data_IF_706489958083
#
_entry.id   IF_706489958083
#
_cell.length_a   1.000
_cell.length_b   1.000
_cell.length_c   1.000
_cell.angle_alpha   90.00
_cell.angle_beta   90.00
_cell.angle_gamma   90.00
#
_symmetry.space_group_name_H-M   'P 1'
#
loop_
_entity.id
_entity.type
_entity.pdbx_description
1 polymer ?
#
# COMPACT_ATOMS: atom_id res chain seq x y z
N UNK A 1 -27.46 3.90 24.02
CA UNK A 1 -27.31 3.39 22.51
C UNK A 1 -26.09 2.90 22.01
N UNK A 2 -25.99 1.38 21.51
CA UNK A 2 -25.20 0.52 21.66
C UNK A 2 -24.17 0.62 20.19
N UNK A 3 -22.53 0.92 20.90
CA UNK A 3 -21.95 1.32 19.25
C UNK A 3 -21.60 -0.64 19.19
N UNK A 4 -21.72 -0.47 18.01
CA UNK A 4 -21.21 -2.38 17.36
C UNK A 4 -19.57 -1.36 17.11
N UNK A 5 -18.95 -1.57 17.62
CA UNK A 5 -17.82 -2.48 17.35
C UNK A 5 -17.32 -3.41 16.93
N UNK A 6 -16.89 -3.07 15.30
CA UNK A 6 -16.43 -4.23 14.55
C UNK A 6 -14.97 -4.44 14.71
N UNK A 7 -14.84 -5.66 15.59
CA UNK A 7 -13.84 -5.89 15.96
C UNK A 7 -13.20 -6.59 14.32
N UNK A 8 -12.18 -6.23 14.20
CA UNK A 8 -10.92 -6.79 13.08
C UNK A 8 -10.30 -7.47 14.23
N UNK A 9 -10.48 -8.82 14.71
CA UNK A 9 -9.62 -9.39 15.39
C UNK A 9 -9.02 -10.91 14.00
N UNK A 10 -7.36 -9.90 13.86
CA UNK A 10 -6.22 -10.82 13.52
C UNK A 10 -5.87 -11.67 14.21
N UNK A 11 -6.22 -12.61 13.45
CA UNK A 11 -5.37 -14.22 14.30
C UNK A 11 -3.99 -14.09 14.02
N UNK A 12 -3.77 -14.39 15.23
CA UNK A 12 -2.20 -14.74 16.00
C UNK A 12 -1.75 -16.05 15.08
N UNK A 13 -0.79 -15.88 13.96
CA UNK A 13 -0.71 -17.03 13.76
C UNK A 13 -0.05 -18.35 14.58
N UNK A 14 -0.63 -18.45 15.24
CA UNK A 14 -0.63 -19.80 16.05
C UNK A 14 -0.94 -21.11 14.90
N UNK A 15 0.38 -21.83 14.88
CA UNK A 15 0.08 -23.28 14.03
C UNK A 15 -0.61 -23.73 14.35
N UNK A 16 -2.07 -23.83 14.32
CA UNK A 16 -3.07 -24.85 14.62
C UNK A 16 -3.17 -25.66 13.19
N UNK A 17 -2.99 -26.48 13.04
CA UNK A 17 -3.10 -27.63 11.59
C UNK A 17 -4.66 -27.71 11.91
N UNK A 18 -5.48 -26.58 11.23
CA UNK A 18 -6.91 -26.75 11.50
C UNK A 18 -7.15 -25.85 9.73
N UNK A 19 -7.48 -26.48 9.01
CA UNK A 19 -8.23 -26.28 7.58
C UNK A 19 -8.10 -24.69 7.20
N UNK A 20 -7.22 -24.90 5.79
CA UNK A 20 -7.48 -23.84 5.08
C UNK A 20 -9.04 -23.33 4.64
N UNK A 21 -9.69 -22.26 5.11
CA UNK A 21 -10.72 -22.16 4.23
C UNK A 21 -10.73 -22.19 2.84
N UNK A 22 -11.60 -23.08 2.13
CA UNK A 22 -11.68 -24.01 0.96
C UNK A 22 -11.41 -22.73 -0.11
N UNK A 23 -10.78 -23.51 -0.59
CA UNK A 23 -10.15 -22.49 -1.80
C UNK A 23 -10.43 -21.09 -1.99
N UNK A 24 -9.14 -20.73 -1.48
CA UNK A 24 -8.97 -19.24 -2.60
C UNK A 24 -8.80 -19.37 -3.86
N UNK A 25 -9.90 -18.86 -4.16
CA UNK A 25 -10.04 -18.86 -5.60
C UNK A 25 -9.28 -19.33 -6.51
N UNK A 26 -9.52 -20.48 -7.64
CA UNK A 26 -8.60 -21.03 -8.39
C UNK A 26 -7.99 -20.25 -9.27
N UNK A 27 -8.43 -19.08 -9.74
CA UNK A 27 -7.58 -18.24 -11.04
C UNK A 27 -6.18 -17.72 -10.23
N UNK A 28 -5.61 -17.99 -8.58
CA UNK A 28 -4.45 -17.53 -8.60
C UNK A 28 -3.38 -18.79 -8.02
N UNK A 29 -3.93 -20.07 -8.07
CA UNK A 29 -3.34 -21.04 -7.52
C UNK A 29 -2.14 -21.41 -8.29
N UNK A 30 -1.97 -20.83 -9.93
CA UNK A 30 -0.62 -21.22 -10.25
C UNK A 30 -0.20 -19.71 -10.89
N UNK A 31 -1.12 -18.90 -10.51
CA UNK A 31 -0.60 -17.37 -10.83
C UNK A 31 0.88 -16.73 -10.30
N UNK A 32 1.15 -16.22 -10.83
CA UNK A 32 3.00 -15.93 -10.19
C UNK A 32 3.01 -14.69 -8.70
N UNK A 33 1.57 -14.09 -8.81
CA UNK A 33 1.03 -13.09 -7.91
C UNK A 33 0.59 -13.64 -6.80
N UNK A 34 0.23 -15.10 -6.49
CA UNK A 34 -0.48 -15.73 -5.27
C UNK A 34 -0.13 -15.53 -3.98
N UNK A 35 1.27 -15.01 -4.18
CA UNK A 35 1.99 -15.22 -2.64
C UNK A 35 1.41 -13.34 -2.02
N UNK A 36 1.43 -12.62 -2.97
CA UNK A 36 1.37 -11.19 -2.88
C UNK A 36 -0.70 -11.23 -2.55
N UNK A 37 -1.24 -11.73 -3.33
CA UNK A 37 -2.46 -11.31 -3.31
C UNK A 37 -3.25 -12.54 -1.72
N UNK A 38 -2.22 -13.55 -1.49
CA UNK A 38 -2.91 -14.36 -0.28
C UNK A 38 -2.03 -13.36 0.99
N UNK A 39 -1.21 -12.98 0.91
CA UNK A 39 -0.67 -11.67 2.35
C UNK A 39 -1.67 -10.86 1.89
N UNK A 40 -1.95 -9.92 1.04
CA UNK A 40 -2.94 -8.61 1.23
C UNK A 40 -4.60 -9.38 1.70
N UNK A 41 -4.57 -10.54 0.83
CA UNK A 41 -5.93 -11.28 1.61
C UNK A 41 -6.41 -11.22 3.43
N UNK A 42 -5.15 -11.91 4.02
CA UNK A 42 -4.89 -12.02 5.21
C UNK A 42 -4.78 -10.93 5.94
N UNK A 43 -4.43 -10.06 5.21
CA UNK A 43 -4.64 -8.62 6.03
C UNK A 43 -5.94 -7.76 5.34
N UNK A 44 -6.62 -8.31 4.60
CA UNK A 44 -7.97 -7.68 4.74
C UNK A 44 -8.06 -6.46 3.69
N UNK A 45 -6.98 -6.42 2.68
CA UNK A 45 -6.74 -4.94 1.65
C UNK A 45 -7.36 -5.75 0.28
N UNK A 46 -6.87 -6.84 0.03
CA UNK A 46 -7.57 -6.79 -1.12
C UNK A 46 -8.75 -8.26 -0.66
N UNK A 47 -9.80 -8.55 -1.50
CA UNK A 47 -10.67 -9.23 -1.42
C UNK A 47 -11.22 -9.92 -3.02
N UNK A 48 -11.47 -11.06 -2.66
CA UNK A 48 -12.06 -11.91 -3.91
C UNK A 48 -13.22 -11.25 -4.69
N UNK A 49 -13.79 -10.99 -5.52
CA UNK A 49 -15.47 -10.60 -6.18
C UNK A 49 -16.35 -11.21 -5.18
N UNK A 50 -17.71 -10.92 -4.64
CA UNK A 50 -18.47 -11.57 -3.66
C UNK A 50 -19.01 -12.43 -4.48
N UNK A 51 -19.47 -12.19 -6.27
CA UNK A 51 -20.23 -12.63 -6.76
C UNK A 51 -19.64 -13.89 -7.57
N UNK A 52 -18.04 -13.83 -7.75
CA UNK A 52 -17.34 -14.95 -8.72
C UNK A 52 -16.58 -15.61 -7.42
N UNK A 53 -16.31 -15.41 -6.29
CA UNK A 53 -14.83 -15.38 -5.62
C UNK A 53 -13.47 -15.28 -6.13
N UNK A 54 -13.38 -14.56 -7.39
CA UNK A 54 -12.03 -14.35 -8.02
C UNK A 54 -11.87 -13.42 -7.83
N UNK A 55 -10.21 -13.46 -7.47
CA UNK A 55 -9.46 -11.88 -7.48
C UNK A 55 -9.01 -11.55 -8.89
N UNK A 56 -8.97 -12.66 -10.42
CA UNK A 56 -9.19 -11.87 -11.46
C UNK A 56 -7.50 -11.28 -11.33
N UNK A 57 -6.44 -12.16 -11.38
CA UNK A 57 -5.27 -10.71 -11.31
C UNK A 57 -4.68 -10.28 -12.40
N UNK A 58 -5.04 -10.61 -13.71
CA UNK A 58 -4.47 -10.33 -14.79
C UNK A 58 -5.92 -9.08 -15.48
N UNK A 59 -6.85 -8.65 -14.43
CA UNK A 59 -7.47 -7.94 -14.80
C UNK A 59 -6.39 -6.68 -14.56
N UNK A 60 -7.19 -5.22 -15.75
CA UNK A 60 -6.58 -3.97 -14.87
C UNK A 60 -7.61 -3.48 -13.86
N UNK A 61 -6.82 -2.50 -13.03
CA UNK A 61 -7.34 -1.68 -12.06
C UNK A 61 -7.99 -0.53 -12.52
N UNK A 62 -9.21 -0.16 -11.89
CA UNK A 62 -9.32 1.16 -11.80
C UNK A 62 -8.59 2.33 -10.91
N UNK A 63 -9.10 3.46 -11.01
CA UNK A 63 -8.41 3.88 -10.11
C UNK A 63 -8.86 4.39 -8.73
N UNK A 64 -10.32 4.15 -8.71
CA UNK A 64 -11.27 3.90 -7.24
C UNK A 64 -10.56 2.62 -6.33
N UNK A 65 -10.31 1.49 -7.31
CA UNK A 65 -9.92 0.23 -6.74
C UNK A 65 -8.84 0.39 -6.10
N UNK A 66 -8.10 0.86 -6.60
CA UNK A 66 -6.15 1.18 -6.70
C UNK A 66 -6.42 2.41 -5.01
N UNK A 67 -7.10 3.11 -5.07
CA UNK A 67 -7.61 3.82 -3.66
C UNK A 67 -8.17 3.11 -2.79
N UNK A 68 -9.03 2.37 -3.53
CA UNK A 68 -9.61 1.08 -1.81
C UNK A 68 -8.78 0.51 -1.39
N UNK A 69 -7.88 -0.25 -2.07
CA UNK A 69 -6.88 -0.92 -1.89
C UNK A 69 -5.33 0.16 -0.51
N UNK A 70 -5.64 0.93 -0.88
CA UNK A 70 -4.31 2.22 -0.29
C UNK A 70 -5.05 2.42 1.16
N UNK A 71 -6.07 3.05 0.86
CA UNK A 71 -6.87 3.27 2.29
C UNK A 71 -6.89 1.88 3.59
N UNK A 72 -7.34 0.96 2.88
CA UNK A 72 -7.07 -0.35 3.64
C UNK A 72 -5.71 -0.51 3.92
N UNK A 73 -4.51 -0.39 2.94
CA UNK A 73 -3.74 -0.94 3.72
C UNK A 73 -3.12 0.17 4.61
N UNK A 74 -2.76 1.23 4.69
CA UNK A 74 -2.64 2.43 5.55
C UNK A 74 -3.73 3.04 6.58
N UNK A 75 -4.62 1.90 6.48
CA UNK A 75 -5.84 2.58 7.69
C UNK A 75 -6.59 3.91 7.77
N UNK A 76 -6.33 4.17 6.60
CA UNK A 76 -6.91 5.98 6.17
C UNK A 76 -8.50 5.48 6.46
N UNK A 77 -8.86 6.44 7.10
CA UNK A 77 -10.51 6.67 7.57
C UNK A 77 -10.73 8.30 7.69
N UNK A 78 -9.95 9.40 7.51
CA UNK A 78 -10.55 11.00 7.35
C UNK A 78 -10.82 11.36 6.09
N UNK A 79 -11.73 12.16 6.18
CA UNK A 79 -12.53 12.57 4.68
C UNK A 79 -12.64 13.71 4.40
N UNK A 80 -11.90 14.11 3.18
CA UNK A 80 -12.67 15.92 2.82
C UNK A 80 -13.64 15.64 2.05
N UNK A 81 -13.84 17.30 2.15
CA UNK A 81 -15.12 16.99 0.99
C UNK A 81 -14.56 17.59 -0.24
N UNK A 82 -15.11 16.46 -1.33
CA UNK A 82 -14.86 16.40 -2.84
C UNK A 82 -16.06 17.13 -3.41
N UNK A 83 -15.77 17.73 -5.07
CA UNK A 83 -16.38 18.20 -5.91
C UNK A 83 -16.65 17.91 -6.86
N UNK A 84 -15.78 16.63 -7.71
CA UNK A 84 -15.93 16.48 -8.60
C UNK A 84 -17.39 16.18 -9.50
N UNK A 85 -17.08 16.12 -11.14
CA UNK A 85 -17.91 16.37 -11.51
C UNK A 85 -18.58 15.26 -11.96
N UNK A 86 -17.90 14.09 -12.32
CA UNK A 86 -18.01 13.13 -12.51
C UNK A 86 -17.89 12.01 -11.24
N UNK A 87 -18.52 12.00 -9.75
CA UNK A 87 -18.09 11.74 -8.47
C UNK A 87 -20.01 12.11 -8.26
N UNK A 88 -20.72 11.42 -7.88
CA UNK A 88 -21.44 11.30 -6.84
C UNK A 88 -21.72 11.04 -5.56
N UNK A 89 -22.44 11.75 -4.59
CA UNK A 89 -22.75 11.10 -3.36
C UNK A 89 -23.07 9.69 -2.87
N UNK A 90 -24.02 9.19 -4.03
CA UNK A 90 -24.33 7.70 -4.32
C UNK A 90 -23.68 6.89 -4.79
N UNK A 91 -22.29 7.09 -5.43
CA UNK A 91 -21.34 6.20 -5.91
C UNK A 91 -20.88 5.65 -4.69
N UNK A 92 -20.77 3.99 -5.32
CA UNK A 92 -20.14 3.12 -3.91
C UNK A 92 -18.50 3.74 -3.57
N UNK A 93 -17.96 4.53 -4.69
CA UNK A 93 -16.46 4.71 -4.28
C UNK A 93 -16.41 5.81 -3.67
N UNK A 94 -17.66 6.53 -3.25
CA UNK A 94 -17.68 8.25 -2.90
C UNK A 94 -16.93 8.15 -1.87
N UNK A 95 -17.10 7.52 -0.54
CA UNK A 95 -16.32 7.48 0.58
C UNK A 95 -14.77 7.42 0.39
N UNK A 96 -14.34 6.72 -0.56
CA UNK A 96 -13.08 5.59 -1.19
C UNK A 96 -12.18 7.39 -1.31
N UNK A 97 -12.72 7.93 -2.48
CA UNK A 97 -12.19 9.12 -3.23
C UNK A 97 -11.90 10.20 -1.97
N UNK A 98 -13.64 10.54 -0.70
CA UNK A 98 -13.04 11.41 0.46
C UNK A 98 -11.73 11.28 0.77
N UNK A 99 -11.16 9.97 1.04
CA UNK A 99 -10.20 9.75 2.06
C UNK A 99 -8.78 9.57 1.19
N UNK A 100 -8.95 9.18 -0.11
CA UNK A 100 -7.68 9.72 -0.88
C UNK A 100 -7.43 10.76 -0.99
N UNK A 101 -7.93 11.63 -0.91
CA UNK A 101 -7.97 13.07 -1.24
C UNK A 101 -7.46 13.92 0.10
N UNK A 102 -7.77 13.77 0.84
CA UNK A 102 -7.90 13.99 2.55
C UNK A 102 -6.65 13.94 2.68
N UNK A 103 -5.35 12.43 2.56
CA UNK A 103 -4.43 12.21 2.74
C UNK A 103 -3.63 12.60 1.11
N UNK A 104 -4.19 13.28 0.45
CA UNK A 104 -2.93 14.13 -0.33
C UNK A 104 -2.81 13.10 -1.60
N UNK A 105 -2.72 11.60 -1.87
CA UNK A 105 -1.70 11.54 -2.32
C UNK A 105 -2.49 10.73 -3.60
N UNK A 106 -3.89 11.45 -3.74
CA UNK A 106 -4.86 11.23 -5.07
C UNK A 106 -4.79 12.89 -5.67
N UNK A 107 -4.68 13.13 -7.12
CA UNK A 107 -5.52 14.51 -7.04
C UNK A 107 -6.58 14.31 -8.51
N UNK A 108 -7.04 14.94 -8.87
CA UNK A 108 -7.91 14.92 -10.08
C UNK A 108 -7.08 14.80 -11.55
N UNK A 109 -8.11 14.46 -12.64
CA UNK A 109 -7.67 14.49 -13.77
C UNK A 109 -7.09 15.44 -14.62
N UNK A 110 -7.86 16.53 -14.41
CA UNK A 110 -7.91 17.38 -14.37
C UNK A 110 -9.55 17.92 -14.80
N UNK A 111 -9.83 19.21 -15.24
CA UNK A 111 -11.34 19.84 -15.70
C UNK A 111 -12.74 19.06 -14.75
N UNK A 112 -11.94 19.36 -13.48
CA UNK A 112 -12.64 19.00 -12.03
C UNK A 112 -13.50 17.37 -12.13
N UNK A 113 -12.49 16.63 -12.71
CA UNK A 113 -12.43 14.98 -12.92
C UNK A 113 -11.77 13.95 -12.02
N UNK A 114 -11.95 13.29 -11.83
CA UNK A 114 -11.55 12.11 -11.05
C UNK A 114 -11.08 10.77 -11.78
N UNK A 115 -12.19 10.64 -12.59
CA UNK A 115 -12.21 9.29 -13.53
C UNK A 115 -11.77 8.19 -12.81
N UNK A 116 -13.04 7.85 -11.78
CA UNK A 116 -12.29 6.31 -10.76
C UNK A 116 -13.02 5.65 -11.28
N UNK A 117 -13.30 5.26 -12.36
CA UNK A 117 -13.59 3.78 -12.88
C UNK A 117 -12.85 4.07 -14.18
N UNK A 118 -12.34 4.48 -14.55
CA UNK A 118 -10.80 4.62 -15.58
C UNK A 118 -9.55 3.75 -15.05
N UNK A 119 -8.81 2.99 -16.15
CA UNK A 119 -8.00 1.92 -16.09
C UNK A 119 -6.81 3.17 -15.33
N UNK A 120 -5.86 1.93 -14.62
CA UNK A 120 -4.55 2.88 -14.28
C UNK A 120 -3.38 2.45 -14.52
N UNK A 121 -2.90 3.74 -14.93
CA UNK A 121 -1.69 3.03 -15.74
C UNK A 121 -0.33 3.35 -14.69
N UNK A 122 0.88 2.41 -15.29
CA UNK A 122 1.98 2.08 -14.39
C UNK A 122 2.67 3.43 -13.75
N UNK A 123 2.83 4.74 -14.69
CA UNK A 123 3.44 6.31 -14.43
C UNK A 123 2.28 6.53 -13.48
N UNK A 124 1.21 6.53 -13.83
CA UNK A 124 -0.14 7.16 -12.57
C UNK A 124 0.26 6.68 -11.59
N UNK A 125 0.39 4.84 -11.22
CA UNK A 125 0.71 4.51 -10.01
C UNK A 125 1.64 4.57 -9.17
N UNK A 126 3.11 4.78 -9.95
CA UNK A 126 4.21 5.59 -9.28
C UNK A 126 4.04 6.79 -8.75
N UNK A 127 3.42 7.61 -9.48
CA UNK A 127 3.05 8.79 -8.65
C UNK A 127 1.99 8.79 -7.92
N UNK A 128 1.09 8.32 -7.36
CA UNK A 128 0.22 8.08 -5.88
C UNK A 128 1.00 7.67 -5.27
N UNK A 129 2.07 6.32 -5.62
CA UNK A 129 2.96 6.40 -4.53
C UNK A 129 3.78 6.89 -4.06
N UNK A 130 4.29 7.87 -4.82
CA UNK A 130 5.35 8.85 -4.77
C UNK A 130 4.64 9.92 -3.33
N UNK A 131 3.58 10.29 -4.01
CA UNK A 131 2.93 11.21 -2.98
C UNK A 131 2.37 10.44 -1.75
N UNK A 132 1.94 8.94 -1.72
CA UNK A 132 1.58 8.22 -0.52
C UNK A 132 2.85 8.21 0.63
N UNK A 133 4.23 7.98 0.00
CA UNK A 133 5.19 8.10 0.55
C UNK A 133 5.68 9.41 1.30
N UNK A 134 5.48 10.13 0.60
CA UNK A 134 5.99 11.90 1.07
C UNK A 134 7.46 11.33 0.53
N UNK A 135 7.61 11.45 -0.79
CA UNK A 135 9.13 11.02 -1.23
C UNK A 135 9.40 12.39 -1.89
N UNK A 136 10.27 13.43 -1.21
CA UNK A 136 11.09 14.58 -2.29
C UNK A 136 11.36 13.63 -3.51
N UNK A 137 10.97 14.06 -4.63
CA UNK A 137 11.51 12.94 -5.87
C UNK A 137 12.99 13.66 -6.53
N UNK A 138 13.85 13.21 -5.62
CA UNK A 138 15.44 13.30 -5.27
C UNK A 138 15.69 12.15 -6.05
N UNK A 139 15.14 11.32 -6.57
CA UNK A 139 15.72 9.92 -7.38
C UNK A 139 16.24 10.55 -8.69
N UNK A 140 17.71 10.32 -9.24
CA UNK A 140 18.14 10.65 -10.60
C UNK A 140 17.19 10.35 -11.51
N UNK A 141 16.50 10.82 -12.59
CA UNK A 141 16.48 10.51 -14.22
C UNK A 141 17.23 9.21 -14.70
N UNK A 142 19.00 9.29 -14.29
CA UNK A 142 19.44 8.19 -14.73
C UNK A 142 19.48 6.92 -14.35
N UNK A 143 18.45 6.63 -13.27
CA UNK A 143 17.42 5.42 -12.79
C UNK A 143 17.17 4.55 -14.11
N UNK A 144 16.36 5.70 -15.23
CA UNK A 144 15.41 5.23 -16.04
C UNK A 144 16.08 4.91 -17.16
N UNK A 145 17.85 5.07 -17.15
CA UNK A 145 18.51 4.79 -18.27
C UNK A 145 18.44 3.32 -19.04
N UNK A 146 18.08 2.12 -17.74
CA UNK A 146 18.27 0.98 -18.28
C UNK A 146 16.51 0.96 -19.25
N UNK A 147 15.61 1.39 -19.22
CA UNK A 147 14.38 0.81 -19.79
C UNK A 147 14.74 1.69 -21.43
N UNK A 148 14.61 0.86 -22.55
CA UNK A 148 14.07 1.47 -23.70
C UNK A 148 13.24 2.40 -24.18
N UNK A 149 12.54 2.69 -23.57
CA UNK A 149 11.15 3.54 -23.63
C UNK A 149 11.26 4.43 -22.53
N UNK A 150 12.25 4.74 -21.60
CA UNK A 150 11.95 6.09 -20.96
C UNK A 150 11.86 7.39 -21.56
N UNK A 151 10.85 7.75 -22.74
CA UNK A 151 10.73 8.80 -23.28
C UNK A 151 9.54 8.87 -23.52
N UNK A 152 8.82 7.76 -23.28
CA UNK A 152 7.42 7.90 -22.89
C UNK A 152 7.19 8.06 -21.96
N UNK A 153 7.70 7.96 -20.98
CA UNK A 153 7.26 8.81 -19.25
C UNK A 153 7.07 10.15 -19.67
N UNK A 154 5.86 10.48 -18.71
CA UNK A 154 5.52 11.87 -18.90
C UNK A 154 6.49 12.20 -17.97
N UNK A 155 6.39 13.70 -18.39
CA UNK A 155 7.57 14.56 -17.48
C UNK A 155 6.75 14.83 -15.89
N UNK A 156 5.79 14.98 -15.64
CA UNK A 156 5.15 14.89 -14.18
C UNK A 156 5.09 13.73 -13.74
N UNK A 157 5.81 12.48 -13.72
CA UNK A 157 5.71 11.27 -13.52
C UNK A 157 7.35 10.82 -13.41
N UNK A 158 7.90 11.31 -14.14
CA UNK A 158 9.69 10.80 -14.34
C UNK A 158 10.53 10.72 -13.10
N UNK A 159 9.95 12.20 -12.28
CA UNK A 159 10.66 11.78 -10.88
C UNK A 159 10.38 10.57 -9.62
N UNK A 160 9.10 10.28 -9.68
CA UNK A 160 8.14 9.37 -9.08
C UNK A 160 8.35 7.85 -9.95
N UNK A 161 8.36 8.03 -11.21
CA UNK A 161 8.92 6.66 -11.58
C UNK A 161 10.28 6.64 -11.39
N UNK A 162 10.88 7.17 -11.23
CA UNK A 162 12.40 6.98 -11.06
C UNK A 162 12.65 6.73 -9.39
N UNK A 163 11.55 6.87 -9.14
CA UNK A 163 11.89 6.62 -7.24
C UNK A 163 11.23 5.25 -6.96
N UNK A 164 10.12 5.23 -7.93
CA UNK A 164 9.37 4.02 -7.34
C UNK A 164 10.26 2.80 -8.09
N UNK A 165 11.22 2.92 -9.18
CA UNK A 165 12.33 1.86 -9.43
C UNK A 165 13.00 1.86 -8.77
N UNK A 166 13.56 2.85 -7.91
CA UNK A 166 14.91 3.05 -7.06
C UNK A 166 14.49 2.11 -5.71
N UNK A 167 12.89 2.68 -5.19
CA UNK A 167 12.82 1.65 -4.19
C UNK A 167 12.61 -0.21 -4.06
N UNK A 168 12.28 -0.50 -5.30
CA UNK A 168 11.94 -1.51 -6.03
C UNK A 168 10.60 -2.03 -6.44
N UNK A 169 9.87 -1.17 -5.69
CA UNK A 169 8.16 -1.00 -6.29
C UNK A 169 7.35 -1.60 -7.27
N UNK A 170 8.40 -1.03 -8.38
CA UNK A 170 7.39 -0.77 -10.23
C UNK A 170 9.28 -1.43 -10.47
N UNK A 171 9.36 -2.40 -11.46
CA UNK A 171 10.28 -2.55 -11.90
C UNK A 171 9.63 -2.93 -13.83
N UNK A 172 10.77 -2.76 -14.06
CA UNK A 172 10.43 -2.94 -15.98
C UNK A 172 9.85 -4.46 -15.80
N UNK A 173 9.54 -4.49 -17.50
CA UNK A 173 9.87 -5.97 -17.83
C UNK A 173 10.46 -6.73 -18.77
N UNK A 174 10.88 -7.79 -18.72
CA UNK A 174 11.82 -8.36 -19.18
C UNK A 174 12.23 -8.07 -20.63
N UNK A 175 11.83 -7.40 -21.51
CA UNK A 175 11.92 -6.99 -22.67
C UNK A 175 12.52 -5.46 -22.62
N UNK A 176 13.22 -4.99 -21.33
CA UNK A 176 13.53 -3.78 -21.29
C UNK A 176 12.84 -2.67 -21.07
N UNK A 177 11.85 -2.98 -21.19
CA UNK A 177 10.30 -1.55 -21.48
C UNK A 177 10.34 -1.84 -20.02
N UNK A 178 9.52 -0.46 -19.34
CA UNK A 178 8.90 0.24 -18.16
C UNK A 178 7.48 0.18 -18.75
N UNK A 179 7.17 0.38 -19.70
CA UNK A 179 5.34 0.48 -20.03
C UNK A 179 4.43 1.60 -19.22
N UNK A 180 5.23 2.92 -19.64
CA UNK A 180 4.64 4.04 -18.20
C UNK A 180 3.33 4.27 -18.43
N UNK A 181 2.63 3.80 -20.32
CA UNK A 181 1.07 4.25 -20.45
C UNK A 181 0.40 2.93 -20.10
N UNK A 182 0.77 2.07 -19.91
CA UNK A 182 0.22 0.38 -20.15
C UNK A 182 -0.54 0.35 -18.84
N UNK A 183 -1.55 -0.20 -18.63
CA UNK A 183 -3.08 -0.11 -17.29
C UNK A 183 -2.01 -1.62 -16.77
N UNK A 184 -2.16 -1.29 -15.38
CA UNK A 184 -1.65 -2.01 -14.35
C UNK A 184 -2.55 -2.80 -14.03
N UNK A 185 -2.42 -4.15 -13.94
CA UNK A 185 -2.53 -5.19 -13.52
C UNK A 185 -3.26 -5.62 -12.11
N UNK A 186 -4.50 -6.44 -11.41
CA UNK A 186 -4.43 -6.46 -9.91
C UNK A 186 -3.70 -7.31 -9.40
N UNK A 187 -2.80 -8.20 -10.30
CA UNK A 187 -1.42 -8.81 -9.66
C UNK A 187 -0.84 -8.12 -9.17
N UNK A 188 -0.26 -7.26 -10.49
CA UNK A 188 1.00 -6.43 -10.57
C UNK A 188 0.77 -5.28 -9.02
N UNK A 189 0.03 -4.84 -8.96
CA UNK A 189 -0.57 -3.82 -7.89
C UNK A 189 -0.86 -4.72 -6.28
N UNK A 190 -1.16 -5.93 -6.34
CA UNK A 190 -0.71 -6.82 -5.08
C UNK A 190 0.84 -6.72 -4.59
N UNK A 191 1.44 -7.23 -5.82
CA UNK A 191 3.35 -6.86 -5.45
C UNK A 191 3.29 -5.75 -5.39
N UNK A 192 3.14 -4.87 -5.96
CA UNK A 192 3.61 -3.32 -5.78
C UNK A 192 3.47 -3.17 -3.82
N UNK A 193 2.12 -3.21 -3.88
CA UNK A 193 1.92 -2.85 -1.95
C UNK A 193 2.14 -3.50 -1.19
N UNK A 194 2.47 -5.06 -1.63
CA UNK A 194 3.30 -5.91 -0.36
C UNK A 194 4.77 -5.40 -0.65
N UNK A 195 5.41 -5.06 -1.61
CA UNK A 195 6.66 -4.05 -1.09
C UNK A 195 7.05 -2.78 -0.31
N UNK A 196 5.31 -2.09 -0.76
CA UNK A 196 5.46 -0.41 -0.15
C UNK A 196 4.59 -1.06 1.22
N UNK A 197 4.20 -1.34 1.61
CA UNK A 197 4.04 -1.47 3.13
C UNK A 197 5.05 -2.60 3.74
N UNK A 198 6.01 -3.13 3.31
CA UNK A 198 6.44 -4.29 3.78
C UNK A 198 6.37 -5.21 5.19
N UNK A 199 7.26 -5.39 6.42
CA UNK A 199 6.11 -5.95 6.93
C UNK A 199 5.36 -5.36 8.12
N UNK A 200 4.40 -6.32 8.42
CA UNK A 200 3.23 -5.64 8.89
C UNK A 200 3.11 -6.12 11.08
N UNK A 201 3.15 -4.94 10.91
CA UNK A 201 2.91 -5.12 12.69
C UNK A 201 1.60 -4.54 13.35
N UNK A 202 0.79 -5.66 13.43
CA UNK A 202 -0.76 -5.37 13.27
C UNK A 202 -1.36 -6.15 14.95
N UNK A 203 -0.72 -6.63 15.84
CA UNK A 203 -0.99 -7.38 16.81
C UNK A 203 -0.97 -6.66 17.93
N UNK A 204 -2.13 -6.12 18.69
CA UNK A 204 -2.18 -4.86 19.85
C UNK A 204 -1.42 -5.71 21.58
N UNK A 205 -0.80 -4.62 21.40
CA UNK A 205 -0.20 -5.01 23.09
C UNK A 205 1.14 -5.92 22.69
N UNK A 206 1.69 -6.37 21.17
CA UNK A 206 2.64 -7.57 20.83
C UNK A 206 4.14 -6.67 21.15
N UNK A 207 4.76 -7.38 21.30
CA UNK A 207 6.25 -7.06 21.69
C UNK A 207 7.13 -7.27 20.22
N UNK A 208 7.85 -6.74 19.27
CA UNK A 208 8.41 -7.32 18.34
C UNK A 208 9.96 -6.87 18.49
N UNK A 209 10.79 -7.87 17.32
CA UNK A 209 11.79 -7.35 17.13
C UNK A 209 12.29 -7.70 15.66
N UNK A 210 13.27 -7.51 15.01
CA UNK A 210 13.13 -7.40 13.53
C UNK A 210 13.60 -9.27 13.29
N UNK A 211 13.59 -10.12 14.04
CA UNK A 211 12.68 -11.33 13.98
C UNK A 211 11.02 -11.45 13.05
N UNK A 212 10.54 -10.14 13.62
CA UNK A 212 8.87 -10.51 12.79
C UNK A 212 9.30 -9.56 11.52
N UNK A 213 10.88 -9.68 11.05
CA UNK A 213 10.40 -8.34 9.47
C UNK A 213 10.23 -10.02 8.74
N UNK A 214 9.61 -9.43 7.43
CA UNK A 214 9.87 -10.27 6.41
C UNK A 214 11.41 -9.81 5.59
N UNK A 215 11.86 -10.85 5.55
CA UNK A 215 13.32 -10.50 4.93
C UNK A 215 13.17 -10.40 3.07
N UNK A 216 12.33 -10.27 2.37
CA UNK A 216 12.00 -10.01 1.22
C UNK A 216 11.76 -8.20 0.88
N UNK A 217 11.24 -7.67 2.40
CA UNK A 217 11.03 -5.83 2.22
C UNK A 217 12.06 -5.14 3.19
N UNK A 218 11.48 -4.19 2.37
CA UNK A 218 12.57 -2.64 3.54
C UNK A 218 11.78 -2.39 4.51
N UNK A 219 10.55 -1.55 4.25
CA UNK A 219 9.81 -1.28 5.02
C UNK A 219 8.94 -2.10 5.93
N UNK A 220 8.73 -1.26 6.99
CA UNK A 220 7.51 -1.99 8.08
C UNK A 220 6.56 -0.92 8.22
N UNK A 221 5.23 -1.23 8.33
CA UNK A 221 4.14 -0.97 9.09
C UNK A 221 3.31 -1.17 10.04
N UNK A 222 3.21 -0.72 10.82
CA UNK A 222 2.44 -0.31 12.23
C UNK A 222 1.38 -0.33 12.22
N UNK A 223 0.03 -1.24 12.54
CA UNK A 223 -1.16 -0.98 12.70
C UNK A 223 -2.34 -1.08 14.01
N UNK A 224 -1.17 -1.10 15.03
CA UNK A 224 -1.44 -1.34 16.29
C UNK A 224 -0.61 -1.12 17.32
N UNK A 225 -1.48 -0.83 18.40
CA UNK A 225 -0.44 -0.43 19.91
C UNK A 225 0.26 -1.14 19.81
N UNK A 226 1.98 -1.13 19.82
CA UNK A 226 2.81 -2.05 20.40
C UNK A 226 3.97 -2.05 20.61
N UNK A 227 5.05 -2.47 20.99
CA UNK A 227 6.70 -2.35 21.09
C UNK A 227 7.12 -3.00 20.14
N UNK A 228 8.38 -2.64 19.64
CA UNK A 228 9.27 -2.68 18.54
C UNK A 228 10.83 -2.06 19.03
N UNK A 229 11.49 -3.51 19.41
CA UNK A 229 12.86 -3.14 19.91
C UNK A 229 13.81 -3.79 19.66
N UNK A 230 15.01 -2.95 19.26
CA UNK A 230 16.28 -3.68 19.04
C UNK A 230 16.18 -3.99 17.56
N UNK A 231 15.63 -3.11 16.60
CA UNK A 231 15.32 -3.50 15.49
C UNK A 231 16.16 -2.44 14.23
N UNK A 232 16.36 -2.96 13.09
CA UNK A 232 16.80 -2.46 11.87
C UNK A 232 16.00 -2.31 10.94
N UNK A 233 15.41 -1.45 10.28
CA UNK A 233 14.47 -0.95 9.48
C UNK A 233 15.35 -0.61 7.83
N UNK A 234 15.19 -1.68 7.20
CA UNK A 234 16.31 -1.16 5.73
C UNK A 234 15.41 -0.14 4.78
N UNK A 235 14.06 0.24 5.28
CA UNK A 235 13.54 1.18 4.26
C UNK A 235 12.55 1.98 5.53
N UNK A 236 11.43 2.45 4.85
CA UNK A 236 10.48 3.27 5.49
C UNK A 236 10.12 2.43 7.00
N UNK A 237 9.54 3.68 7.88
CA UNK A 237 8.57 2.99 9.35
C UNK A 237 7.17 3.52 8.88
N UNK A 238 6.40 3.27 8.86
CA UNK A 238 5.30 3.85 8.37
C UNK A 238 3.74 3.17 9.94
N UNK A 239 3.45 4.45 10.57
CA UNK A 239 2.63 4.37 11.93
C UNK A 239 1.61 4.49 11.26
N UNK A 240 -0.06 3.71 10.84
CA UNK A 240 -1.11 4.09 10.29
C UNK A 240 -1.75 4.63 11.39
N UNK A 241 -3.13 5.05 10.70
CA UNK A 241 -4.09 5.75 11.85
C UNK A 241 -4.86 4.60 12.25
N UNK A 242 -4.51 3.11 12.02
CA UNK A 242 -5.11 2.08 12.40
C UNK A 242 -4.92 1.91 14.12
N UNK A 243 -3.35 2.37 14.71
CA UNK A 243 -3.18 2.60 15.75
C UNK A 243 -4.19 3.34 16.60
N UNK A 244 -5.12 4.33 16.28
CA UNK A 244 -5.61 5.55 16.93
C UNK A 244 -5.52 6.11 17.81
N UNK A 245 -5.78 6.18 18.83
CA UNK A 245 -4.97 6.12 20.02
C UNK A 245 -4.00 5.66 21.35
N UNK A 246 -3.45 4.34 20.09
CA UNK A 246 -2.91 3.07 21.41
C UNK A 246 -1.64 3.93 21.24
N UNK A 247 -0.53 2.96 21.91
CA UNK A 247 0.99 3.68 22.15
C UNK A 247 1.50 2.52 21.49
N UNK A 248 2.01 3.09 20.87
CA UNK A 248 3.45 3.02 19.91
C UNK A 248 5.14 3.19 20.69
N UNK A 249 5.38 2.56 20.98
CA UNK A 249 7.45 2.10 21.50
C UNK A 249 8.20 1.63 21.00
N UNK A 250 9.21 2.86 20.38
CA UNK A 250 10.31 2.35 19.88
C UNK A 250 11.30 2.31 20.50
N UNK A 251 12.08 1.40 20.85
CA UNK A 251 13.52 1.47 21.61
C UNK A 251 14.44 0.71 20.71
N UNK A 252 15.52 0.89 20.97
CA UNK A 252 16.74 1.14 20.42
C UNK A 252 16.65 0.54 19.03
N UNK A 253 15.75 1.43 17.75
CA UNK A 253 15.60 1.35 16.56
C UNK A 253 16.29 2.07 15.16
N UNK A 254 16.58 1.60 14.73
CA UNK A 254 17.33 2.29 13.51
C UNK A 254 16.24 2.02 12.48
N UNK A 255 16.00 3.56 11.57
CA UNK A 255 15.68 3.31 10.63
C UNK A 255 16.35 4.12 9.54
N UNK A 256 16.74 3.36 8.33
CA UNK A 256 17.13 4.08 7.41
C UNK A 256 16.92 4.80 6.42
N UNK A 257 15.34 4.48 6.19
CA UNK A 257 14.36 5.64 5.45
C UNK A 257 13.69 6.29 6.52
N UNK A 258 12.67 6.92 6.63
CA UNK A 258 11.90 8.28 6.81
C UNK A 258 10.79 7.42 7.77
N UNK A 259 10.69 8.12 9.06
CA UNK A 259 9.39 7.56 9.89
C UNK A 259 8.09 8.62 9.90
N UNK A 260 7.54 7.58 9.63
CA UNK A 260 5.71 8.55 8.59
C UNK A 260 4.64 8.01 10.09
N UNK A 261 4.33 8.94 10.44
CA UNK A 261 3.20 8.87 12.17
C UNK A 261 1.94 9.25 11.08
N UNK A 262 0.78 8.63 11.48
CA UNK A 262 -0.36 8.73 10.69
C UNK A 262 -1.18 9.38 12.36
N UNK A 263 -0.68 7.97 13.24
CA UNK A 263 -1.63 7.59 14.70
C UNK A 263 -1.04 7.05 15.45
N UNK A 264 -1.65 7.70 16.68
CA UNK A 264 -1.08 6.77 17.62
C UNK A 264 0.09 7.51 18.91
N UNK A 265 -0.15 7.51 20.12
CA UNK A 265 0.96 8.10 20.98
C UNK A 265 2.41 7.13 20.74
N UNK A 266 3.77 7.98 19.87
CA UNK A 266 4.54 7.35 19.58
C UNK A 266 5.82 7.69 20.68
N UNK A 267 6.43 6.63 21.00
CA UNK A 267 7.43 7.25 22.30
C UNK A 267 9.00 7.09 21.66
N UNK A 268 9.64 7.14 21.69
CA UNK A 268 11.31 6.88 20.88
C UNK A 268 12.20 6.66 21.93
N UNK A 269 12.56 6.00 22.14
CA UNK A 269 13.67 5.38 23.30
C UNK A 269 15.13 5.08 22.42
N UNK A 270 16.38 5.78 22.18
CA UNK A 270 17.61 5.17 21.43
C UNK A 270 16.96 4.96 20.30
N UNK A 271 16.45 5.99 19.57
CA UNK A 271 15.78 5.71 17.74
C UNK A 271 16.53 6.45 17.08
N UNK A 272 17.03 5.66 15.89
CA UNK A 272 18.06 6.61 14.81
C UNK A 272 17.00 6.54 13.61
N UNK A 273 17.07 7.91 12.79
CA UNK A 273 16.60 8.03 11.71
C UNK A 273 17.73 8.60 10.53
N UNK A 274 18.27 7.84 9.58
CA UNK A 274 19.18 8.39 8.85
C UNK A 274 18.66 9.34 7.40
#
# INVERSE_FOLDING_TARGET
>A
MKLKRFFSAFLAAALLAGTVPAALAADIDSHWSKPYVTSLHELGIINPSASTGNYTPEASVTRWEFMRYINRAFDFTEKASISFSDVKSSDTYYETIQIAVKHGYINGMGNNRMDPEGTLTREQAATILGRLHKYAPTASASKLDVFTDKSKISSYATSYVAEAVSQGYINGYTDGTFKPQGNLRRGEIAKILYFSLGSSLGESGRQYTDAAFNGDTKNVTISAACTLSDATIEGNLYITEGVLSGNVNLNNVTVKGDIIVGGGNVTLDGVTAM
#
